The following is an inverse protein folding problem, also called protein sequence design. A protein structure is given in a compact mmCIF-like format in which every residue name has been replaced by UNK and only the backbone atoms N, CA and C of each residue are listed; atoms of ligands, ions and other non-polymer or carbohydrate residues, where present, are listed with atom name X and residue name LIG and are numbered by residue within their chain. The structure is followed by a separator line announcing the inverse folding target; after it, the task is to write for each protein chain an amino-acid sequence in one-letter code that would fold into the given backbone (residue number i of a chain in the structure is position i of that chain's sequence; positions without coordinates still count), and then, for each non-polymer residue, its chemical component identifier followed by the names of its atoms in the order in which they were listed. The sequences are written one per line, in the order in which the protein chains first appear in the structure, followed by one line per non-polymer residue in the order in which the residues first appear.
data_IF_813313284074
#
_entry.id   IF_813313284074
#
_cell.length_a   1.000
_cell.length_b   1.000
_cell.length_c   1.000
_cell.angle_alpha   90.00
_cell.angle_beta   90.00
_cell.angle_gamma   90.00
#
_symmetry.space_group_name_H-M   'P 1'
#
loop_
_entity.id
_entity.type
_entity.pdbx_description
1 polymer ?
#
# COMPACT_ATOMS: atom_id res chain seq x y z
N UNK A 1 22.63 16.51 0.12
CA UNK A 1 21.27 15.98 1.03
C UNK A 1 20.87 15.02 0.17
N UNK A 2 21.27 13.42 0.26
CA UNK A 2 21.45 12.68 -0.48
C UNK A 2 19.27 11.89 -0.26
N UNK A 3 18.98 12.72 -1.76
CA UNK A 3 17.50 12.23 -2.31
C UNK A 3 17.70 10.99 -3.40
N UNK A 4 18.69 9.92 -3.17
CA UNK A 4 18.96 9.68 -3.98
C UNK A 4 18.94 8.01 -4.28
N UNK A 5 17.65 7.87 -4.10
CA UNK A 5 16.99 6.23 -4.18
C UNK A 5 14.71 6.77 -4.49
N UNK A 6 14.76 5.27 -5.29
CA UNK A 6 13.20 5.82 -5.79
C UNK A 6 12.29 6.21 -4.58
N UNK A 7 12.34 5.68 -3.00
CA UNK A 7 11.99 6.09 -2.30
C UNK A 7 12.45 7.18 -1.65
N UNK A 8 13.54 7.78 -1.97
CA UNK A 8 14.20 8.97 -1.19
C UNK A 8 14.49 10.29 -2.30
N UNK A 9 13.83 10.32 -3.78
CA UNK A 9 13.78 11.59 -4.64
C UNK A 9 13.11 12.56 -4.08
N UNK A 10 13.86 13.54 -4.00
CA UNK A 10 13.00 15.02 -2.99
C UNK A 10 11.41 15.20 -4.08
N UNK A 11 10.73 15.54 -3.64
CA UNK A 11 9.59 15.92 -4.29
C UNK A 11 9.31 16.99 -5.70
N UNK A 12 10.59 17.77 -5.34
CA UNK A 12 10.66 18.83 -6.07
C UNK A 12 10.80 18.82 -7.55
N UNK A 13 12.67 17.69 -7.24
CA UNK A 13 13.37 17.14 -8.04
C UNK A 13 12.48 16.20 -9.15
N UNK A 14 11.32 15.47 -8.35
CA UNK A 14 10.44 14.65 -9.19
C UNK A 14 9.72 15.49 -10.06
N UNK A 15 9.14 16.90 -9.62
CA UNK A 15 8.23 17.65 -10.72
C UNK A 15 9.37 18.33 -11.80
N UNK A 16 10.97 18.37 -11.65
CA UNK A 16 11.30 18.86 -12.26
C UNK A 16 11.76 17.90 -13.73
N UNK A 17 12.27 16.62 -12.98
CA UNK A 17 12.18 15.57 -14.35
C UNK A 17 11.01 15.27 -14.56
N UNK A 18 9.79 15.49 -14.08
CA UNK A 18 8.58 14.93 -14.94
C UNK A 18 7.83 16.06 -15.82
N UNK A 19 8.90 17.46 -15.62
CA UNK A 19 8.38 18.35 -16.91
C UNK A 19 9.48 18.50 -17.92
N UNK A 20 10.70 17.94 -17.56
CA UNK A 20 11.57 17.39 -18.63
C UNK A 20 11.26 16.73 -19.51
N UNK A 21 10.84 15.74 -18.95
CA UNK A 21 9.88 14.41 -19.81
C UNK A 21 8.87 14.62 -20.28
N UNK A 22 7.96 15.53 -19.89
CA UNK A 22 6.48 16.15 -20.75
C UNK A 22 7.19 17.20 -21.49
N UNK A 23 8.41 17.71 -21.98
CA UNK A 23 8.45 18.50 -23.05
C UNK A 23 9.13 18.04 -24.14
N UNK A 24 9.81 16.94 -23.58
CA UNK A 24 10.50 15.79 -24.85
C UNK A 24 9.79 14.91 -25.24
N UNK A 25 8.81 14.72 -24.80
CA UNK A 25 7.77 13.92 -25.46
C UNK A 25 6.61 14.69 -26.08
N UNK A 26 6.64 16.07 -25.64
CA UNK A 26 5.44 16.62 -26.32
C UNK A 26 5.94 17.18 -27.66
N UNK A 27 7.46 17.43 -27.77
CA UNK A 27 8.38 17.82 -29.07
C UNK A 27 8.13 17.34 -30.68
N UNK A 28 7.18 18.81 -31.40
CA UNK A 28 6.90 17.97 -32.68
C UNK A 28 5.55 17.65 -32.71
N UNK A 29 4.83 17.44 -31.46
CA UNK A 29 3.17 17.04 -31.73
C UNK A 29 2.67 18.28 -31.63
N UNK A 30 1.49 17.85 -31.77
CA UNK A 30 0.16 18.88 -32.30
C UNK A 30 -0.40 18.84 -30.40
N UNK A 31 -1.75 19.54 -30.07
CA UNK A 31 -2.30 19.67 -29.22
C UNK A 31 -3.51 18.44 -28.80
N UNK A 32 -3.73 17.36 -30.03
CA UNK A 32 -4.45 16.78 -29.82
C UNK A 32 -3.57 15.02 -29.77
N UNK A 33 -2.58 15.11 -30.31
CA UNK A 33 -1.14 14.35 -29.65
C UNK A 33 -0.53 14.02 -28.34
N UNK A 34 -0.50 14.80 -28.19
CA UNK A 34 -0.02 15.30 -26.57
C UNK A 34 -1.21 15.27 -25.52
N UNK A 35 -2.73 15.36 -25.66
CA UNK A 35 -3.37 14.85 -25.02
C UNK A 35 -3.44 13.27 -24.97
N UNK A 36 -3.18 12.14 -25.87
CA UNK A 36 -3.36 10.98 -26.39
C UNK A 36 -2.35 10.27 -25.04
N UNK A 37 -1.33 10.57 -25.49
CA UNK A 37 0.08 10.51 -24.51
C UNK A 37 -0.16 10.62 -22.96
N UNK A 38 -0.77 11.83 -23.37
CA UNK A 38 -0.68 12.86 -21.88
C UNK A 38 -2.12 11.61 -20.92
N UNK A 39 -3.26 11.53 -21.40
CA UNK A 39 -4.12 10.53 -20.99
C UNK A 39 -3.44 9.14 -20.79
N UNK A 40 -2.64 8.08 -21.42
CA UNK A 40 -1.63 7.05 -21.22
C UNK A 40 -1.37 7.19 -20.04
N UNK A 41 -0.49 8.14 -19.69
CA UNK A 41 0.31 8.19 -19.33
C UNK A 41 -0.65 8.22 -17.55
N UNK A 42 -1.16 9.16 -17.65
CA UNK A 42 -2.12 9.32 -16.14
C UNK A 42 -3.19 7.98 -16.07
N UNK A 43 -3.27 6.78 -17.10
CA UNK A 43 -3.83 5.89 -16.90
C UNK A 43 -3.14 5.13 -16.16
N UNK A 44 -1.91 4.66 -16.96
CA UNK A 44 -0.72 4.01 -15.96
C UNK A 44 -0.56 4.15 -14.72
N UNK A 45 -0.09 5.42 -14.77
CA UNK A 45 -0.39 5.87 -12.86
C UNK A 45 -1.21 5.35 -12.39
N UNK A 46 -2.66 6.02 -12.74
CA UNK A 46 -4.08 5.22 -12.20
C UNK A 46 -3.68 4.23 -11.86
N UNK A 47 -3.56 3.16 -12.56
CA UNK A 47 -3.25 1.54 -12.52
C UNK A 47 -2.74 1.55 -11.60
N UNK A 48 -1.11 1.83 -11.72
CA UNK A 48 -0.18 1.64 -10.67
C UNK A 48 -0.80 1.69 -8.88
N UNK A 49 -1.29 3.08 -8.93
CA UNK A 49 -1.35 3.57 -7.57
C UNK A 49 -2.68 2.65 -7.04
N UNK A 50 -3.33 2.02 -7.86
CA UNK A 50 -4.81 0.76 -7.77
C UNK A 50 -3.88 0.08 -7.29
N UNK A 51 -3.05 -0.76 -8.10
CA UNK A 51 -2.08 -2.24 -7.78
C UNK A 51 -1.72 -2.17 -6.35
N UNK A 52 -0.85 -1.06 -6.18
CA UNK A 52 -0.21 -0.58 -4.74
C UNK A 52 -1.49 -0.53 -3.63
N UNK A 53 -2.35 0.08 -4.27
CA UNK A 53 -3.48 0.09 -3.18
C UNK A 53 -4.44 -1.43 -2.31
N UNK A 54 -4.20 -1.83 -3.69
CA UNK A 54 -4.86 -3.50 -3.37
C UNK A 54 -3.58 -4.49 -3.18
N UNK A 55 -2.57 -4.36 -2.74
CA UNK A 55 -1.52 -4.89 -2.17
C UNK A 55 -1.43 -4.65 -0.90
N UNK A 56 -1.56 -3.31 -0.64
CA UNK A 56 -1.28 -2.99 0.65
C UNK A 56 -3.04 -3.47 1.53
N UNK A 57 -4.23 -3.21 1.15
CA UNK A 57 -5.37 -3.96 1.84
C UNK A 57 -5.23 -5.53 2.07
N UNK A 58 -4.58 -6.43 0.79
CA UNK A 58 -4.44 -7.43 1.13
C UNK A 58 -3.70 -7.73 2.26
N UNK A 59 -2.34 -7.07 2.76
CA UNK A 59 -1.69 -7.33 3.61
C UNK A 59 -2.15 -6.86 5.39
N UNK A 60 -3.29 -5.48 4.73
CA UNK A 60 -3.86 -5.14 6.07
C UNK A 60 -4.86 -6.59 6.83
N UNK A 61 -5.67 -7.39 5.57
CA UNK A 61 -6.54 -8.00 5.91
C UNK A 61 -5.90 -9.34 6.63
N UNK A 62 -4.77 -9.98 6.27
CA UNK A 62 -3.59 -11.02 6.34
C UNK A 62 -3.25 -10.63 8.03
N UNK A 63 -3.34 -9.02 8.23
CA UNK A 63 -2.65 -9.53 9.37
C UNK A 63 -3.85 -9.27 10.74
N UNK A 64 -5.02 -8.42 9.97
CA UNK A 64 -6.56 -8.46 10.57
C UNK A 64 -7.03 -9.87 11.18
N UNK A 65 -6.62 -11.09 10.11
CA UNK A 65 -6.79 -12.57 10.38
C UNK A 65 -6.22 -13.09 11.29
N UNK A 66 -4.94 -12.80 11.11
CA UNK A 66 -3.74 -13.30 12.02
C UNK A 66 -4.24 -12.71 13.10
N UNK A 67 -4.51 -11.88 13.82
CA UNK A 67 -4.63 -10.81 14.79
C UNK A 67 -6.09 -11.54 15.65
N UNK A 68 -7.20 -11.84 14.88
CA UNK A 68 -8.38 -12.25 15.39
C UNK A 68 -7.84 -13.73 15.78
N UNK A 69 -7.17 -14.62 14.96
CA UNK A 69 -7.08 -16.16 15.24
C UNK A 69 -6.21 -16.27 17.00
N UNK A 70 -4.88 -14.86 16.52
CA UNK A 70 -4.56 -15.28 18.05
C UNK A 70 -5.29 -14.35 19.18
N UNK A 71 -6.25 -13.82 19.01
CA UNK A 71 -7.31 -13.54 20.10
C UNK A 71 -8.59 -14.80 20.73
N UNK A 72 -8.09 -15.56 19.92
CA UNK A 72 -9.45 -16.34 19.54
C UNK A 72 -8.51 -17.46 20.66
N UNK A 73 -7.50 -18.33 20.15
CA UNK A 73 -6.85 -18.96 20.93
C UNK A 73 -6.31 -18.39 22.01
N UNK A 74 -5.88 -17.13 22.90
CA UNK A 74 -5.57 -16.85 24.00
C UNK A 74 -7.11 -16.78 24.72
N UNK A 75 -8.42 -16.49 24.12
CA UNK A 75 -9.40 -16.79 24.85
C UNK A 75 -10.14 -17.96 25.25
N UNK A 76 -9.45 -19.07 24.46
CA UNK A 76 -9.90 -20.53 24.58
C UNK A 76 -8.74 -20.69 25.77
N UNK A 77 -7.63 -20.83 25.55
CA UNK A 77 -6.36 -20.77 27.13
C UNK A 77 -7.26 -20.21 28.22
N UNK A 78 -7.67 -19.07 27.91
CA UNK A 78 -8.05 -18.30 29.17
C UNK A 78 -9.76 -18.97 29.89
N UNK A 79 -10.20 -19.63 29.47
CA UNK A 79 -11.40 -20.38 29.27
C UNK A 79 -10.79 -21.83 30.36
N UNK A 80 -10.19 -22.49 29.85
CA UNK A 80 -9.43 -23.56 30.03
C UNK A 80 -8.98 -23.47 31.58
N UNK A 81 -8.05 -22.32 31.72
CA UNK A 81 -7.60 -22.27 33.06
C UNK A 81 -8.46 -21.70 34.29
N UNK A 82 -9.85 -20.78 34.01
CA UNK A 82 -10.68 -20.85 34.65
C UNK A 82 -11.84 -22.14 35.02
N UNK A 83 -11.33 -22.59 34.03
CA UNK A 83 -12.33 -24.36 34.50
C UNK A 83 -11.50 -25.35 34.98
N UNK A 84 -10.42 -25.28 35.24
CA UNK A 84 -9.10 -25.98 36.13
C UNK A 84 -9.43 -24.73 37.56
N UNK A 85 -9.18 -23.84 37.93
CA UNK A 85 -9.59 -23.28 38.98
C UNK A 85 -11.03 -23.75 39.55
N UNK A 86 -12.30 -23.42 39.19
CA UNK A 86 -13.26 -23.63 39.36
C UNK A 86 -13.63 -25.18 39.90
N UNK A 87 -12.50 -26.54 39.43
CA UNK A 87 -12.30 -27.67 39.67
C UNK A 87 -11.44 -28.00 40.76
N UNK A 88 -10.50 -27.20 41.24
CA UNK A 88 -10.10 -27.05 42.10
C UNK A 88 -10.53 -26.37 43.53
N UNK A 89 -11.58 -25.36 43.38
CA UNK A 89 -12.50 -25.16 44.29
C UNK A 89 -13.35 -25.78 44.68
N UNK A 90 -13.69 -26.66 43.90
CA UNK A 90 -15.00 -27.59 44.74
C UNK A 90 -14.39 -29.21 45.01
N UNK A 91 -12.87 -28.98 45.75
CA UNK A 91 -12.59 -29.99 45.96
C UNK A 91 -12.13 -29.24 47.47
#
# INVERSE_FOLDING_TARGET
MPCLDLNSICPDTLAVLSSLIAIALSNGLDSAEINVIGNFLVAIGSVMLTIAAQEDAITTKKDTEQQEKYIMEQLELLKRQFALLEKQLKH
#
